data_IF_816282806480
#
_entry.id   IF_816282806480
#
_cell.length_a   1.000
_cell.length_b   1.000
_cell.length_c   1.000
_cell.angle_alpha   90.00
_cell.angle_beta   90.00
_cell.angle_gamma   90.00
#
_symmetry.space_group_name_H-M   'P 1'
#
loop_
_entity.id
_entity.type
_entity.pdbx_description
1 polymer ?
#
# COMPACT_ATOMS: atom_id res chain seq x y z
N UNK A 1 21.62 18.38 -2.58
CA UNK A 1 21.56 17.73 -2.66
C UNK A 1 20.23 17.18 -2.01
N UNK A 2 19.39 17.68 -2.22
CA UNK A 2 17.93 17.69 -1.39
C UNK A 2 17.01 16.43 -2.14
N UNK A 3 17.92 16.22 -3.07
CA UNK A 3 16.71 15.38 -4.32
C UNK A 3 16.94 14.17 -3.46
N UNK A 4 17.84 13.47 -2.62
CA UNK A 4 18.14 12.18 -2.38
C UNK A 4 16.48 12.08 -1.44
N UNK A 5 16.33 13.32 -0.96
CA UNK A 5 14.57 13.15 -0.33
C UNK A 5 13.93 12.55 -0.94
N UNK A 6 13.79 13.07 -1.97
CA UNK A 6 12.50 12.82 -2.43
C UNK A 6 12.53 11.36 -3.46
N UNK A 7 13.31 10.52 -3.52
CA UNK A 7 13.82 9.04 -3.47
C UNK A 7 12.91 8.54 -2.74
N UNK A 8 12.68 8.87 -1.14
CA UNK A 8 12.10 8.41 -0.06
C UNK A 8 10.53 8.51 -0.47
N UNK A 9 9.90 9.20 -1.36
CA UNK A 9 8.80 9.36 -1.68
C UNK A 9 8.06 8.09 -1.91
N UNK A 10 6.77 8.06 -1.97
CA UNK A 10 5.99 6.78 -2.20
C UNK A 10 5.54 7.06 -3.26
N UNK A 11 5.41 6.42 -3.93
CA UNK A 11 4.04 6.62 -5.21
C UNK A 11 2.98 6.40 -4.81
N UNK A 12 2.66 5.71 -3.96
CA UNK A 12 1.44 5.66 -3.11
C UNK A 12 0.79 6.86 -2.40
N UNK A 13 -0.39 7.06 -2.14
CA UNK A 13 -0.78 7.82 -1.16
C UNK A 13 -0.76 7.45 0.15
N UNK A 14 -0.80 8.08 1.22
CA UNK A 14 -0.78 7.78 2.71
C UNK A 14 -1.78 6.60 2.78
N UNK A 15 -2.73 6.68 2.83
CA UNK A 15 -3.80 5.98 3.12
C UNK A 15 -4.13 4.69 2.30
N UNK A 16 -3.15 4.72 1.25
CA UNK A 16 -2.76 3.12 0.70
C UNK A 16 -1.67 2.67 1.10
N UNK A 17 -0.66 3.22 1.34
CA UNK A 17 0.35 2.69 1.96
C UNK A 17 0.01 1.98 3.36
N UNK A 18 -1.09 2.95 4.08
CA UNK A 18 -1.84 2.32 5.36
C UNK A 18 -2.47 0.85 4.64
N UNK A 19 -3.12 0.75 4.04
CA UNK A 19 -3.61 -0.18 3.24
C UNK A 19 -2.56 -1.39 3.81
N UNK A 20 -1.26 -1.48 3.17
CA UNK A 20 -0.47 -2.15 2.22
C UNK A 20 -0.06 -2.48 3.87
N UNK A 21 0.62 -1.56 4.72
CA UNK A 21 1.13 -2.04 6.08
C UNK A 21 0.16 -3.05 6.48
N UNK A 22 -0.86 -2.67 6.71
CA UNK A 22 -1.80 -3.34 7.33
C UNK A 22 -2.17 -4.87 6.38
N UNK A 23 -2.07 -4.97 5.27
CA UNK A 23 -2.07 -6.36 4.50
C UNK A 23 -0.98 -7.08 4.82
N UNK A 24 0.18 -6.54 4.89
CA UNK A 24 1.47 -7.33 5.55
C UNK A 24 1.22 -7.84 6.94
N UNK A 25 0.60 -7.53 7.56
CA UNK A 25 0.19 -7.94 8.86
C UNK A 25 -1.00 -9.03 8.73
N UNK A 26 -1.71 -9.67 7.56
CA UNK A 26 -2.54 -10.60 7.17
C UNK A 26 -3.55 -10.23 7.93
N UNK A 27 -4.07 -8.98 7.78
CA UNK A 27 -5.53 -8.51 8.01
C UNK A 27 -6.23 -9.00 6.59
N UNK A 28 -7.08 -8.57 7.31
CA UNK A 28 -8.48 -8.89 5.70
C UNK A 28 -8.79 -7.46 5.19
N UNK A 29 -9.48 -7.25 4.02
CA UNK A 29 -10.06 -6.26 3.78
C UNK A 29 -11.06 -5.73 5.18
N UNK A 30 -11.91 -6.53 5.35
CA UNK A 30 -12.67 -5.96 6.91
C UNK A 30 -11.97 -5.57 7.60
N UNK A 31 -11.25 -6.11 7.76
CA UNK A 31 -10.89 -5.81 9.28
C UNK A 31 -9.76 -4.55 9.29
N UNK A 32 -9.40 -4.54 7.84
CA UNK A 32 -8.60 -3.06 7.43
C UNK A 32 -9.59 -1.55 7.63
N UNK A 33 -10.63 -1.97 7.18
CA UNK A 33 -11.83 -1.34 6.26
C UNK A 33 -12.02 -0.60 8.16
N UNK A 34 -12.16 -1.52 9.02
CA UNK A 34 -12.36 -1.51 10.81
C UNK A 34 -11.66 -0.91 11.06
N UNK A 35 -10.06 -1.29 11.13
CA UNK A 35 -9.46 -0.21 11.40
C UNK A 35 -9.27 1.05 11.28
N UNK A 36 -9.38 1.57 9.86
CA UNK A 36 -9.18 2.72 9.51
C UNK A 36 -10.50 3.92 9.36
N UNK A 37 -11.41 2.89 9.46
CA UNK A 37 -12.61 3.80 9.52
C UNK A 37 -13.42 4.07 8.17
N UNK A 38 -12.88 3.45 7.15
CA UNK A 38 -13.69 3.45 5.66
C UNK A 38 -14.11 2.33 5.45
N UNK A 39 -15.15 2.28 4.39
CA UNK A 39 -15.25 0.76 4.04
C UNK A 39 -14.46 -0.12 3.24
N UNK A 40 -15.24 -1.37 3.20
CA UNK A 40 -14.10 -2.25 2.61
C UNK A 40 -13.89 -2.23 0.99
N UNK A 41 -15.15 -1.35 -0.07
CA UNK A 41 -14.72 -0.20 -0.77
C UNK A 41 -13.76 0.19 -1.23
N UNK A 42 -13.96 0.84 -0.10
CA UNK A 42 -13.15 1.86 -0.69
C UNK A 42 -11.39 1.38 0.31
N UNK A 43 -11.56 0.10 0.77
CA UNK A 43 -9.87 -0.36 1.05
C UNK A 43 -9.45 -1.21 -0.63
N UNK A 44 -10.62 -1.87 -1.17
CA UNK A 44 -10.34 -1.96 -2.20
C UNK A 44 -10.21 -1.48 -3.51
N UNK A 45 -10.46 -0.25 -3.34
CA UNK A 45 -10.63 0.80 -4.42
C UNK A 45 -8.76 1.66 -4.20
N UNK A 46 -8.23 1.34 -3.18
CA UNK A 46 -6.41 2.23 -2.52
C UNK A 46 -5.82 0.95 -3.11
N UNK A 47 -6.70 -0.48 -2.68
CA UNK A 47 -5.27 -1.80 -3.14
C UNK A 47 -5.30 -1.35 -4.71
N UNK A 48 -6.56 -1.65 -5.43
CA UNK A 48 -6.13 -1.32 -6.95
C UNK A 48 -5.75 -0.30 -7.36
N UNK A 49 -5.55 0.97 -7.02
CA UNK A 49 -4.89 1.93 -7.24
C UNK A 49 -3.64 2.01 -7.02
N UNK A 50 -3.40 1.38 -6.63
CA UNK A 50 -1.63 1.62 -6.06
C UNK A 50 -1.27 -0.22 -6.64
N UNK A 51 -1.86 -0.81 -7.33
CA UNK A 51 -1.59 -1.90 -7.69
C UNK A 51 -1.22 -1.41 -9.43
N UNK A 52 -2.13 -0.73 -9.64
CA UNK A 52 -2.14 0.30 -10.66
C UNK A 52 -0.59 0.68 -10.76
N UNK A 53 -0.53 1.68 -10.10
CA UNK A 53 0.52 2.81 -10.15
C UNK A 53 2.22 1.43 -9.84
N UNK A 54 1.75 0.69 -9.34
CA UNK A 54 3.53 -0.45 -9.36
C UNK A 54 3.27 -1.51 -10.27
N UNK A 55 1.98 -1.07 -11.25
CA UNK A 55 2.17 -2.28 -12.38
C UNK A 55 2.39 -3.40 -12.52
N UNK A 56 1.79 -3.85 -11.03
CA UNK A 56 1.35 -5.64 -10.98
C UNK A 56 0.12 -5.73 -10.50
N UNK A 57 -0.12 -6.79 -10.98
CA UNK A 57 -1.62 -7.86 -11.11
C UNK A 57 -2.13 -8.41 -9.61
N UNK A 58 -1.24 -8.57 -8.88
CA UNK A 58 -1.66 -9.25 -7.63
C UNK A 58 -1.12 -8.87 -6.90
N UNK A 59 -2.07 -8.84 -5.46
CA UNK A 59 -1.80 -8.08 -4.27
C UNK A 59 -0.15 -8.56 -3.68
N UNK A 60 0.08 -10.08 -3.77
CA UNK A 60 1.64 -10.48 -3.38
C UNK A 60 2.79 -9.55 -3.70
N UNK A 61 2.48 -9.44 -5.36
CA UNK A 61 3.28 -8.73 -5.85
C UNK A 61 3.79 -7.54 -5.94
N UNK A 62 2.45 -6.35 -5.51
CA UNK A 62 2.09 -5.66 -5.02
C UNK A 62 3.60 -5.07 -3.57
N UNK A 63 2.80 -6.18 -3.09
CA UNK A 63 3.78 -6.58 -1.52
C UNK A 63 5.48 -6.64 -1.97
N UNK A 64 5.50 -7.33 -2.74
CA UNK A 64 7.41 -7.50 -2.77
C UNK A 64 7.82 -6.30 -3.74
N UNK A 65 7.01 -5.59 -4.39
CA UNK A 65 7.87 -4.43 -5.30
C UNK A 65 7.53 -3.34 -4.07
N UNK A 66 6.71 -3.16 -2.78
CA UNK A 66 6.69 -2.46 -1.94
C UNK A 66 7.83 -2.26 -0.86
N UNK A 67 8.30 -3.80 -0.45
CA UNK A 67 9.23 -3.96 0.52
C UNK A 67 10.40 -3.34 -0.38
N UNK A 68 10.72 -4.14 -1.74
CA UNK A 68 11.92 -3.49 -2.71
C UNK A 68 12.23 -2.47 -2.76
N UNK A 69 11.24 -1.57 -2.27
CA UNK A 69 11.17 0.25 -3.16
C UNK A 69 11.26 0.89 -1.49
N UNK A 70 11.07 -0.15 -0.49
CA UNK A 70 11.49 0.13 0.95
C UNK A 70 10.23 1.46 1.93
N UNK A 71 8.89 1.09 0.87
CA UNK A 71 7.99 1.71 1.67
C UNK A 71 7.12 1.15 2.44
N UNK A 72 7.01 -0.24 2.63
CA UNK A 72 7.13 -1.23 3.47
C UNK A 72 7.95 -2.04 3.91
N UNK A 73 7.65 -2.21 5.52
CA UNK A 73 9.13 -2.80 6.42
C UNK A 73 8.26 -4.00 7.03
N UNK A 74 8.52 -5.26 7.22
CA UNK A 74 8.32 -6.82 7.60
C UNK A 74 8.33 -6.59 9.00
#
# INVERSE_FOLDING_TARGET
MGSEVSMKKSILTNREQEVFSLLVKNMTTKEIASELGISEKTVRNHISNAMQKLGVKGRAQAVVELIKLGNITL
#
